data_IF_305021319082
#
_entry.id   IF_305021319082
#
_cell.length_a   1.000
_cell.length_b   1.000
_cell.length_c   1.000
_cell.angle_alpha   90.00
_cell.angle_beta   90.00
_cell.angle_gamma   90.00
#
_symmetry.space_group_name_H-M   'P 1'
#
loop_
_entity.id
_entity.type
_entity.pdbx_description
1 polymer ?
#
# COMPACT_ATOMS: atom_id res chain seq x y z
N UNK A 1 20.73 -15.36 -14.08
CA UNK A 1 19.41 -14.97 -13.73
C UNK A 1 19.57 -15.17 -11.83
N UNK A 2 19.97 -16.62 -11.67
CA UNK A 2 19.72 -16.96 -10.19
C UNK A 2 20.74 -16.49 -9.44
N UNK A 3 21.91 -15.60 -9.49
CA UNK A 3 22.31 -15.01 -8.67
C UNK A 3 21.59 -13.35 -8.45
N UNK A 4 21.07 -13.01 -9.41
CA UNK A 4 19.96 -11.86 -9.07
C UNK A 4 18.80 -12.40 -8.05
N UNK A 5 18.26 -13.66 -7.77
CA UNK A 5 17.44 -13.83 -7.84
C UNK A 5 18.04 -14.29 -6.19
N UNK A 6 18.83 -15.14 -5.84
CA UNK A 6 19.56 -15.07 -4.62
C UNK A 6 20.19 -13.59 -4.08
N UNK A 7 20.53 -12.71 -4.48
CA UNK A 7 20.55 -11.62 -4.11
C UNK A 7 19.27 -10.73 -3.38
N UNK A 8 18.36 -10.88 -3.81
CA UNK A 8 17.27 -10.12 -3.99
C UNK A 8 16.57 -11.64 -2.21
N UNK A 9 16.43 -12.67 -2.61
CA UNK A 9 16.10 -13.53 -1.57
C UNK A 9 17.22 -13.11 -0.05
N UNK A 10 18.07 -12.97 -0.53
CA UNK A 10 19.18 -12.84 1.30
C UNK A 10 18.70 -11.66 2.10
N UNK A 11 18.81 -11.94 3.20
CA UNK A 11 18.27 -11.01 4.37
C UNK A 11 17.07 -10.02 4.04
N UNK A 12 17.40 -8.87 4.00
CA UNK A 12 15.87 -8.05 3.83
C UNK A 12 15.83 -7.11 2.70
N UNK A 13 16.33 -7.66 1.44
CA UNK A 13 17.37 -7.13 0.03
C UNK A 13 15.70 -6.65 -0.46
N UNK A 14 15.06 -7.70 -0.16
CA UNK A 14 13.75 -7.67 -1.43
C UNK A 14 12.66 -6.26 -0.69
N UNK A 15 12.69 -5.89 0.42
CA UNK A 15 12.23 -4.35 1.54
C UNK A 15 12.88 -3.30 0.80
N UNK A 16 14.14 -3.72 1.06
CA UNK A 16 15.11 -2.49 -0.31
C UNK A 16 14.53 -2.39 -1.43
N UNK A 17 14.34 -3.46 -2.00
CA UNK A 17 14.13 -3.15 -3.60
C UNK A 17 12.58 -2.73 -3.36
N UNK A 18 12.21 -2.85 -2.93
CA UNK A 18 10.54 -1.82 -3.04
C UNK A 18 10.50 -0.98 -2.49
N UNK A 19 11.78 -0.37 -1.64
CA UNK A 19 11.59 1.20 -1.00
C UNK A 19 12.19 1.32 -2.14
N UNK A 20 13.03 1.22 -3.34
CA UNK A 20 13.75 1.63 -4.25
C UNK A 20 13.01 1.88 -5.22
N UNK A 21 11.71 0.75 -5.73
CA UNK A 21 10.68 0.89 -6.36
C UNK A 21 9.73 2.38 -6.09
N UNK A 22 9.58 2.20 -4.58
CA UNK A 22 8.52 3.46 -4.32
C UNK A 22 9.57 4.97 -4.49
N UNK A 23 10.96 4.91 -4.53
CA UNK A 23 11.64 5.77 -4.37
C UNK A 23 11.78 6.67 -6.38
N UNK A 24 12.43 5.61 -6.88
CA UNK A 24 12.39 5.51 -8.06
C UNK A 24 10.77 6.20 -8.86
N UNK A 25 9.95 5.61 -8.55
CA UNK A 25 8.58 6.01 -8.94
C UNK A 25 8.50 7.90 -8.32
N UNK A 26 8.57 8.13 -7.00
CA UNK A 26 8.98 9.58 -6.42
C UNK A 26 9.57 10.30 -7.60
N UNK A 27 10.76 10.11 -8.05
CA UNK A 27 11.76 10.78 -8.50
C UNK A 27 11.40 10.88 -10.20
N UNK A 28 10.94 9.72 -10.82
CA UNK A 28 9.65 9.76 -11.97
C UNK A 28 9.21 11.01 -11.76
N UNK A 29 8.02 11.04 -10.95
CA UNK A 29 6.87 11.45 -10.50
C UNK A 29 7.48 13.35 -10.44
N UNK A 30 8.30 13.62 -9.74
CA UNK A 30 8.88 14.19 -9.50
C UNK A 30 9.86 15.12 -10.85
N UNK A 31 10.58 14.41 -11.68
CA UNK A 31 10.76 14.81 -13.08
C UNK A 31 10.17 15.16 -13.81
N UNK A 32 8.82 13.94 -14.10
CA UNK A 32 7.84 14.47 -14.84
C UNK A 32 7.12 15.83 -14.71
N UNK A 33 6.96 15.86 -13.36
CA UNK A 33 6.59 17.23 -13.15
C UNK A 33 7.16 18.49 -13.15
N UNK A 34 8.50 18.55 -13.19
CA UNK A 34 9.78 19.44 -13.55
C UNK A 34 9.41 19.27 -14.84
N UNK A 35 9.41 18.72 -15.44
CA UNK A 35 9.94 18.16 -17.41
C UNK A 35 8.47 19.01 -17.79
N UNK A 36 7.35 18.45 -17.28
CA UNK A 36 6.44 19.23 -17.47
C UNK A 36 6.09 20.99 -17.30
N UNK A 37 6.69 21.14 -16.26
CA UNK A 37 6.44 22.71 -15.27
C UNK A 37 7.97 23.38 -16.36
N UNK A 38 8.58 23.00 -17.13
CA UNK A 38 9.67 23.22 -17.87
C UNK A 38 8.94 23.33 -19.37
N UNK A 39 8.39 22.63 -19.89
CA UNK A 39 7.94 22.36 -21.11
C UNK A 39 6.52 23.49 -21.60
N UNK A 40 6.01 23.76 -20.38
CA UNK A 40 4.85 24.53 -20.23
C UNK A 40 5.34 26.10 -21.03
N UNK A 41 6.28 26.37 -20.78
CA UNK A 41 6.86 27.90 -21.30
C UNK A 41 6.87 27.80 -22.69
N UNK A 42 6.94 26.73 -23.21
CA UNK A 42 7.01 26.56 -25.18
C UNK A 42 6.50 26.43 -25.51
N UNK A 43 4.75 26.07 -25.44
CA UNK A 43 4.06 25.12 -26.01
C UNK A 43 2.48 25.98 -25.58
N UNK A 44 1.63 26.37 -26.14
CA UNK A 44 0.30 26.38 -25.98
C UNK A 44 -0.65 25.24 -26.45
N UNK A 45 -1.94 25.15 -25.40
CA UNK A 45 -2.51 24.29 -25.90
C UNK A 45 -3.07 23.42 -25.03
N UNK A 46 -2.62 23.08 -23.44
CA UNK A 46 -3.63 21.69 -22.65
C UNK A 46 -3.38 22.33 -21.83
N UNK A 47 -4.56 22.79 -21.07
CA UNK A 47 -5.06 23.38 -20.16
C UNK A 47 -5.59 21.88 -19.25
N UNK A 48 -4.60 21.86 -18.54
CA UNK A 48 -4.53 21.34 -16.96
C UNK A 48 -3.66 21.76 -15.97
N UNK A 49 -4.25 23.45 -15.64
CA UNK A 49 -3.65 23.68 -14.30
C UNK A 49 -4.03 23.99 -13.11
N UNK A 50 -3.54 22.79 -12.34
CA UNK A 50 -3.50 22.73 -11.14
C UNK A 50 -2.29 23.29 -10.59
N UNK A 51 -1.63 24.38 -10.85
CA UNK A 51 -0.89 25.35 -9.87
C UNK A 51 -1.30 24.78 -8.44
N UNK A 52 -0.46 23.74 -7.82
CA UNK A 52 -0.84 24.29 -6.31
C UNK A 52 -0.77 25.13 -5.35
N UNK A 53 -1.66 25.74 -6.00
CA UNK A 53 -2.19 26.98 -4.49
C UNK A 53 -2.61 26.57 -3.62
N UNK A 54 -1.51 26.55 -2.60
CA UNK A 54 -1.85 26.27 -1.47
C UNK A 54 -2.66 27.45 -0.71
N UNK A 55 -4.17 27.29 -0.94
CA UNK A 55 -4.62 28.06 0.00
C UNK A 55 -4.77 27.95 1.51
N UNK A 56 -4.98 28.87 2.21
CA UNK A 56 -5.26 28.68 3.56
C UNK A 56 -6.22 27.30 3.61
N UNK A 57 -6.99 27.57 3.28
CA UNK A 57 -8.24 26.20 2.98
C UNK A 57 -7.61 25.03 3.27
N UNK A 58 -6.98 25.03 2.27
CA UNK A 58 -6.28 23.65 1.94
C UNK A 58 -5.28 23.08 2.79
N UNK A 59 -4.55 24.13 3.44
CA UNK A 59 -3.52 23.69 4.54
C UNK A 59 -4.79 23.74 6.09
N UNK A 60 -5.89 24.85 5.88
CA UNK A 60 -6.30 23.97 7.21
C UNK A 60 -7.15 22.60 6.81
N UNK A 61 -7.46 22.59 5.96
CA UNK A 61 -8.56 21.24 6.10
C UNK A 61 -7.20 19.99 5.82
N UNK A 62 -6.04 19.91 5.53
CA UNK A 62 -4.58 19.24 5.51
C UNK A 62 -4.81 19.15 6.97
N UNK A 63 -4.24 20.09 7.87
CA UNK A 63 -3.87 20.06 9.25
C UNK A 63 -5.34 19.24 10.15
N UNK A 64 -6.52 19.01 9.98
CA UNK A 64 -7.90 18.88 10.22
C UNK A 64 -7.47 17.38 9.82
N UNK A 65 -7.04 16.56 8.87
CA UNK A 65 -7.20 15.96 8.27
C UNK A 65 -5.70 14.86 9.15
N UNK A 66 -4.51 15.60 9.23
CA UNK A 66 -3.85 15.23 10.13
C UNK A 66 -3.95 14.67 11.27
N UNK A 67 -4.64 15.75 12.25
CA UNK A 67 -5.15 15.83 13.40
C UNK A 67 -5.83 14.81 14.06
N UNK A 68 -7.24 14.77 13.38
CA UNK A 68 -7.72 13.56 13.04
C UNK A 68 -7.39 12.40 12.97
N UNK A 69 -6.42 12.11 12.29
CA UNK A 69 -5.72 10.61 12.13
C UNK A 69 -4.21 10.14 13.36
N UNK A 70 -3.99 10.88 13.79
CA UNK A 70 -3.52 11.34 15.09
C UNK A 70 -4.32 10.99 16.22
N UNK A 71 -5.23 11.97 16.39
CA UNK A 71 -6.02 12.01 17.47
C UNK A 71 -7.04 10.44 17.11
N UNK A 72 -7.78 9.90 16.21
CA UNK A 72 -8.29 8.35 16.37
C UNK A 72 -7.36 7.37 16.45
N UNK A 73 -5.74 7.53 15.82
CA UNK A 73 -4.76 6.59 16.17
C UNK A 73 -4.65 6.42 17.78
N UNK A 74 -4.29 7.67 18.68
CA UNK A 74 -4.36 7.60 19.77
C UNK A 74 -5.12 7.30 20.78
N UNK A 75 -6.34 7.83 20.14
CA UNK A 75 -7.37 6.97 21.21
C UNK A 75 -7.71 5.49 21.28
N UNK A 76 -7.67 5.21 20.08
CA UNK A 76 -7.78 3.94 19.50
C UNK A 76 -6.60 3.06 20.21
N UNK A 77 -5.59 3.56 20.00
CA UNK A 77 -4.21 3.04 20.66
C UNK A 77 -4.22 2.96 22.81
N UNK A 78 -5.15 3.43 23.36
CA UNK A 78 -5.04 3.73 24.74
C UNK A 78 -6.07 2.60 25.29
N UNK A 79 -7.39 2.54 23.94
CA UNK A 79 -8.14 1.71 24.18
C UNK A 79 -7.99 -0.15 24.03
N UNK A 80 -7.76 -0.51 23.29
CA UNK A 80 -6.93 -1.49 22.46
C UNK A 80 -5.55 -1.87 22.39
N UNK A 81 -5.14 -1.92 23.90
CA UNK A 81 -3.59 -1.89 24.24
C UNK A 81 -2.72 -3.03 22.93
N UNK A 82 -3.46 -4.02 22.08
CA UNK A 82 -3.12 -4.71 21.19
C UNK A 82 -2.33 -3.79 19.58
N UNK A 83 -3.67 -2.79 19.92
CA UNK A 83 -3.10 -2.15 18.46
C UNK A 83 -2.06 -0.55 19.27
N UNK A 84 -1.18 -0.74 19.97
CA UNK A 84 0.34 -0.25 20.17
C UNK A 84 1.53 -1.18 19.49
N UNK A 85 1.00 -2.00 19.05
CA UNK A 85 2.03 -2.57 18.50
C UNK A 85 1.65 -2.10 16.87
N UNK A 86 3.36 -1.91 16.34
CA UNK A 86 2.87 -0.92 15.32
C UNK A 86 2.82 -1.59 13.82
N UNK A 87 2.70 -3.01 13.55
CA UNK A 87 2.41 -3.27 12.33
C UNK A 87 0.76 -3.33 12.53
N UNK A 88 -0.19 -3.15 13.72
CA UNK A 88 -1.45 -3.05 13.99
C UNK A 88 -2.21 -1.23 13.93
N UNK A 89 -0.74 -0.43 14.71
CA UNK A 89 -1.33 0.83 14.71
C UNK A 89 -0.96 1.30 13.18
N UNK A 90 0.13 1.21 12.84
CA UNK A 90 -0.14 1.71 11.19
C UNK A 90 -0.65 1.47 10.13
N UNK A 91 -1.67 0.31 10.47
CA UNK A 91 -2.96 -0.17 9.47
C UNK A 91 -4.07 0.73 9.67
N UNK A 92 -4.46 1.10 11.12
CA UNK A 92 -4.88 2.15 11.56
C UNK A 92 -5.19 3.50 11.21
N UNK A 93 -3.94 3.61 11.44
CA UNK A 93 -3.26 5.19 10.82
C UNK A 93 -3.10 5.31 9.30
N UNK A 94 -2.47 4.26 8.57
CA UNK A 94 -2.59 4.04 7.20
C UNK A 94 -4.27 4.27 6.61
N UNK A 95 -4.90 3.92 7.20
CA UNK A 95 -6.46 4.50 6.65
C UNK A 95 -6.61 6.24 6.06
N UNK A 96 -6.59 6.28 7.23
CA UNK A 96 -6.35 7.99 6.99
C UNK A 96 -5.28 9.13 6.53
N UNK A 97 -4.18 8.17 6.38
CA UNK A 97 -3.30 9.02 5.09
C UNK A 97 -3.77 8.23 3.75
N UNK A 98 -3.91 7.37 3.07
CA UNK A 98 -4.51 6.47 2.48
C UNK A 98 -5.90 7.71 1.77
N UNK A 99 -6.52 7.66 2.45
CA UNK A 99 -7.73 8.81 2.52
C UNK A 99 -7.24 10.01 1.69
N UNK A 100 -6.18 10.43 2.71
CA UNK A 100 -5.70 12.33 2.56
C UNK A 100 -4.52 12.43 1.24
N UNK A 101 -3.84 11.03 0.76
CA UNK A 101 -3.28 11.45 0.04
C UNK A 101 -4.24 11.34 -1.09
N UNK A 102 -5.05 10.42 -1.22
CA UNK A 102 -6.30 10.07 -2.77
C UNK A 102 -6.77 11.52 -2.82
N UNK A 103 -7.41 12.02 -1.87
CA UNK A 103 -8.21 13.73 -1.91
C UNK A 103 -7.19 14.69 -2.20
N UNK A 104 -5.53 14.75 -1.62
CA UNK A 104 -5.27 16.03 -1.96
C UNK A 104 -3.46 15.50 -2.83
N UNK A 105 -3.66 14.28 -3.34
CA UNK A 105 -2.48 14.07 -4.35
C UNK A 105 -1.36 13.15 -3.60
N UNK A 106 -0.41 12.82 -4.71
CA UNK A 106 0.79 11.72 -4.10
C UNK A 106 1.92 12.72 -3.05
N UNK A 107 1.86 14.37 -3.40
CA UNK A 107 3.34 14.87 -2.83
C UNK A 107 2.79 15.06 -1.31
N UNK A 108 1.86 15.74 -1.01
CA UNK A 108 0.46 15.80 0.26
C UNK A 108 0.50 14.77 0.96
N UNK A 109 -0.43 13.56 0.70
CA UNK A 109 -0.11 11.73 1.17
C UNK A 109 1.31 11.69 1.74
N UNK A 110 2.42 12.28 0.83
CA UNK A 110 3.36 11.93 1.53
C UNK A 110 4.21 12.23 2.57
N UNK A 111 3.99 14.01 2.48
CA UNK A 111 3.90 14.57 4.17
C UNK A 111 3.25 14.15 4.95
N UNK A 112 1.88 13.85 4.42
CA UNK A 112 0.77 13.47 5.68
C UNK A 112 1.49 12.37 6.50
N UNK A 113 1.43 11.35 5.29
CA UNK A 113 2.10 10.11 6.27
C UNK A 113 3.32 10.22 7.19
N UNK A 114 4.49 11.20 6.51
CA UNK A 114 5.97 11.04 7.31
C UNK A 114 4.92 12.04 8.79
N UNK A 115 4.64 13.15 8.84
CA UNK A 115 4.18 14.02 9.89
C UNK A 115 3.26 13.19 10.53
N UNK A 116 2.58 12.70 10.71
CA UNK A 116 1.50 11.49 11.48
C UNK A 116 1.99 10.59 12.10
N UNK A 117 2.61 9.78 10.88
CA UNK A 117 4.01 8.55 11.87
C UNK A 117 4.55 9.36 12.50
N UNK A 118 5.31 10.87 12.93
CA UNK A 118 6.24 11.25 13.76
C UNK A 118 5.43 11.95 15.28
N UNK A 119 4.13 12.20 14.89
CA UNK A 119 3.21 12.87 15.84
C UNK A 119 2.82 11.32 16.61
N UNK A 120 2.25 10.30 15.60
CA UNK A 120 1.65 8.99 16.51
C UNK A 120 2.63 8.83 17.59
N UNK A 121 3.84 9.11 17.02
CA UNK A 121 5.28 8.15 18.06
C UNK A 121 5.92 8.71 19.03
N UNK A 122 5.26 10.32 18.85
CA UNK A 122 4.90 11.25 20.03
C UNK A 122 4.17 11.47 21.29
N UNK A 123 2.75 10.60 21.19
CA UNK A 123 2.16 10.27 21.67
C UNK A 123 1.80 9.11 22.34
N UNK A 124 2.61 7.94 21.36
CA UNK A 124 2.33 6.42 21.59
C UNK A 124 3.13 5.78 21.13
N UNK A 125 4.45 6.14 22.25
CA UNK A 125 5.42 5.57 21.85
C UNK A 125 5.74 4.18 22.00
N UNK A 126 5.85 3.72 20.47
CA UNK A 126 5.90 2.16 20.24
C UNK A 126 7.28 1.80 20.02
N UNK A 127 7.85 0.89 19.81
CA UNK A 127 8.59 0.51 18.90
C UNK A 127 9.39 1.27 17.55
N UNK A 128 10.14 1.67 17.61
CA UNK A 128 10.66 2.87 16.33
C UNK A 128 11.53 1.61 15.62
N UNK A 129 11.24 2.12 14.63
CA UNK A 129 11.24 0.95 13.47
C UNK A 129 11.47 1.31 12.02
N UNK A 130 12.06 2.20 11.23
CA UNK A 130 12.23 2.98 9.98
C UNK A 130 11.21 2.33 8.50
N UNK A 131 11.21 0.89 9.17
CA UNK A 131 10.04 0.29 8.13
C UNK A 131 8.72 1.16 8.06
N UNK A 132 8.44 1.11 9.53
CA UNK A 132 7.20 1.36 9.77
C UNK A 132 7.35 2.90 8.89
N UNK A 133 7.89 3.93 9.09
CA UNK A 133 7.93 5.27 8.32
C UNK A 133 7.77 4.97 7.28
N UNK A 134 8.79 4.11 6.30
CA UNK A 134 8.44 3.97 5.35
C UNK A 134 7.25 3.74 4.50
N UNK A 135 6.63 2.55 5.47
CA UNK A 135 5.07 2.33 4.95
C UNK A 135 3.89 3.20 5.42
N UNK A 136 4.57 4.51 6.21
CA UNK A 136 3.27 5.40 6.50
C UNK A 136 3.55 6.38 5.30
N UNK A 137 4.88 6.62 5.07
CA UNK A 137 5.19 7.52 3.68
C UNK A 137 4.77 6.79 2.42
N UNK A 138 5.05 5.71 2.34
CA UNK A 138 4.45 4.95 1.47
C UNK A 138 3.12 4.65 0.74
N UNK A 139 2.37 4.91 2.10
CA UNK A 139 0.72 4.87 1.56
C UNK A 139 0.25 6.21 1.15
N UNK A 140 0.29 7.51 1.78
CA UNK A 140 1.10 8.68 1.53
C UNK A 140 0.56 8.52 -0.23
N UNK A 141 2.09 8.35 -0.79
CA UNK A 141 2.47 8.54 -1.84
C UNK A 141 1.47 7.44 -2.73
N UNK A 142 1.80 6.10 -2.61
CA UNK A 142 0.82 5.56 -3.48
C UNK A 142 -0.66 5.66 -3.60
N UNK A 143 -1.00 6.10 -2.48
CA UNK A 143 -2.64 6.88 -1.95
C UNK A 143 -3.28 8.29 -3.54
N UNK A 144 -2.03 8.91 -3.09
CA UNK A 144 -2.02 9.54 -4.14
C UNK A 144 -1.59 9.93 -5.52
N UNK A 145 -0.95 8.72 -5.91
CA UNK A 145 -0.78 8.43 -6.98
C UNK A 145 -1.99 7.90 -7.85
N UNK A 146 -2.91 7.17 -7.27
CA UNK A 146 -4.32 6.28 -7.27
C UNK A 146 -4.63 6.83 -7.51
N UNK A 147 -5.33 8.45 -6.81
CA UNK A 147 -6.21 9.21 -7.41
C UNK A 147 -6.33 9.69 -8.73
N UNK A 148 -5.51 9.47 -9.51
CA UNK A 148 -5.50 10.19 -11.02
C UNK A 148 -6.48 8.82 -11.37
N UNK A 149 -7.03 7.56 -10.93
CA UNK A 149 -7.85 6.84 -11.65
C UNK A 149 -8.90 6.98 -11.52
N UNK A 150 -9.51 8.17 -10.59
CA UNK A 150 -10.63 8.48 -10.26
C UNK A 150 -10.85 9.49 -11.43
N UNK A 151 -10.28 10.03 -12.45
CA UNK A 151 -10.74 10.55 -13.47
C UNK A 151 -10.75 9.74 -14.83
N UNK A 152 -10.35 8.64 -14.82
CA UNK A 152 -10.49 8.13 -15.62
C UNK A 152 -12.67 7.35 -15.88
N UNK A 153 -13.17 7.98 -17.11
CA UNK A 153 -14.65 7.80 -17.21
C UNK A 153 -15.20 6.58 -17.31
N UNK A 154 -13.76 5.65 -17.70
CA UNK A 154 -14.78 4.69 -18.16
C UNK A 154 -14.02 2.91 -17.11
N UNK A 155 -15.27 2.68 -16.01
CA UNK A 155 -14.43 1.62 -15.59
C UNK A 155 -13.65 0.69 -16.26
N UNK A 156 -14.24 0.07 -16.71
CA UNK A 156 -13.15 -1.13 -17.49
C UNK A 156 -11.38 -0.32 -17.41
N UNK A 157 -11.29 0.43 -17.92
CA UNK A 157 -10.02 0.76 -17.73
C UNK A 157 -9.38 0.87 -16.52
N UNK A 158 -9.85 1.20 -15.24
CA UNK A 158 -9.42 1.12 -14.14
C UNK A 158 -9.54 -0.52 -13.78
N UNK A 159 -10.26 -1.33 -14.21
CA UNK A 159 -10.00 -2.57 -13.93
C UNK A 159 -9.10 -3.24 -14.85
N UNK A 160 -9.21 -2.88 -16.23
CA UNK A 160 -7.90 -3.52 -16.68
C UNK A 160 -6.42 -3.20 -16.35
N UNK A 161 -6.12 -2.14 -15.46
CA UNK A 161 -5.10 -1.79 -14.73
C UNK A 161 -4.71 -2.29 -13.31
N UNK A 162 -5.85 -2.58 -12.52
CA UNK A 162 -6.22 -3.62 -11.61
C UNK A 162 -5.66 -5.12 -12.25
N UNK A 163 -6.17 -5.88 -13.14
CA UNK A 163 -5.65 -7.12 -13.29
C UNK A 163 -4.10 -7.04 -14.21
N UNK A 164 -4.17 -6.41 -14.69
CA UNK A 164 -2.70 -5.96 -15.61
C UNK A 164 -1.67 -6.00 -14.29
N UNK A 165 -1.92 -5.25 -13.24
CA UNK A 165 -0.82 -4.78 -12.04
C UNK A 165 -0.82 -6.43 -11.73
N UNK A 166 -2.25 -6.96 -10.37
CA UNK A 166 -2.18 -7.93 -9.96
C UNK A 166 -1.22 -9.27 -11.07
N UNK A 167 -1.38 -9.28 -12.51
CA UNK A 167 -0.62 -10.49 -13.18
C UNK A 167 0.73 -10.17 -13.32
N UNK A 168 0.87 -8.79 -13.16
CA UNK A 168 2.65 -8.45 -13.05
C UNK A 168 3.20 -9.12 -11.71
N UNK A 169 2.39 -8.60 -10.72
CA UNK A 169 2.69 -8.63 -9.56
C UNK A 169 2.82 -10.46 -9.33
N UNK A 170 1.69 -11.20 -9.48
CA UNK A 170 1.63 -12.10 -9.41
C UNK A 170 3.39 -13.34 -10.67
N UNK A 171 3.42 -13.17 -11.86
CA UNK A 171 4.52 -13.77 -12.27
C UNK A 171 5.90 -13.07 -11.44
N UNK A 172 5.99 -11.55 -11.49
CA UNK A 172 7.65 -11.34 -10.59
C UNK A 172 7.66 -12.36 -9.17
N UNK A 173 6.05 -12.11 -8.69
CA UNK A 173 6.58 -12.86 -7.07
C UNK A 173 6.90 -14.74 -7.26
N UNK A 174 6.09 -14.70 -8.28
CA UNK A 174 6.06 -16.16 -8.43
C UNK A 174 7.71 -16.93 -9.11
N UNK A 175 8.03 -15.50 -10.20
CA UNK A 175 9.58 -15.79 -10.50
C UNK A 175 10.54 -15.57 -9.08
N UNK A 176 10.60 -14.75 -8.19
CA UNK A 176 11.14 -14.69 -6.83
C UNK A 176 10.98 -15.89 -6.06
N UNK A 177 9.78 -16.67 -5.99
CA UNK A 177 9.56 -17.53 -4.88
C UNK A 177 10.07 -19.20 -5.71
N UNK A 178 10.02 -19.38 -6.76
CA UNK A 178 10.79 -20.93 -6.65
C UNK A 178 12.13 -20.59 -7.08
N UNK A 179 12.96 -19.47 -6.37
CA UNK A 179 14.53 -19.17 -6.05
C UNK A 179 14.27 -19.44 -4.62
N UNK A 180 13.62 -19.75 -3.95
CA UNK A 180 13.47 -20.30 -1.86
C UNK A 180 13.84 -21.66 -2.31
N UNK A 181 13.74 -22.51 -3.05
CA UNK A 181 14.01 -23.76 -3.05
C UNK A 181 15.43 -24.20 -2.91
N UNK A 182 16.42 -22.92 -3.37
CA UNK A 182 17.82 -23.29 -2.80
C UNK A 182 18.21 -22.63 -1.56
N UNK A 183 17.72 -21.83 -1.09
CA UNK A 183 17.61 -20.95 0.29
C UNK A 183 17.38 -21.33 1.48
N UNK A 184 15.89 -21.54 1.65
CA UNK A 184 15.03 -22.46 2.23
C UNK A 184 14.32 -23.56 2.38
N UNK A 185 15.13 -24.76 2.43
CA UNK A 185 14.37 -26.25 2.14
C UNK A 185 13.46 -26.62 3.05
N UNK A 186 13.49 -26.28 4.41
CA UNK A 186 12.21 -26.04 5.19
C UNK A 186 12.04 -24.79 5.70
N UNK A 187 10.67 -24.23 5.98
CA UNK A 187 10.25 -23.57 7.32
C UNK A 187 9.32 -23.70 7.69
N UNK A 188 9.56 -23.32 9.21
CA UNK A 188 8.39 -23.91 10.27
C UNK A 188 7.15 -22.15 9.83
N UNK A 189 6.38 -22.80 9.58
CA UNK A 189 5.11 -21.81 9.71
C UNK A 189 4.38 -22.25 10.97
N UNK A 190 4.37 -21.22 12.03
CA UNK A 190 3.26 -21.49 13.12
C UNK A 190 3.65 -22.86 13.48
N UNK A 191 5.11 -23.78 13.26
CA UNK A 191 5.37 -24.91 13.54
C UNK A 191 4.99 -25.94 12.75
N UNK A 192 4.25 -25.70 11.70
CA UNK A 192 4.16 -26.91 10.63
C UNK A 192 4.68 -26.74 9.46
N UNK A 193 5.85 -27.31 9.38
CA UNK A 193 7.03 -27.36 8.32
C UNK A 193 6.31 -27.28 6.90
N UNK A 194 6.19 -26.44 5.93
CA UNK A 194 5.53 -26.02 4.93
C UNK A 194 6.56 -26.51 3.83
N UNK A 195 6.88 -27.30 3.23
CA UNK A 195 7.82 -27.92 1.78
C UNK A 195 8.07 -26.76 1.35
N UNK A 196 9.05 -25.77 0.38
CA UNK A 196 9.22 -24.41 -0.27
C UNK A 196 8.89 -24.77 -1.34
N UNK A 197 8.46 -26.25 -1.98
CA UNK A 197 8.14 -25.96 -3.38
C UNK A 197 6.28 -25.60 -3.27
N UNK A 198 5.86 -25.40 -2.51
CA UNK A 198 4.43 -25.32 -2.48
C UNK A 198 4.18 -23.70 -2.13
N UNK A 199 5.32 -22.69 -1.79
CA UNK A 199 4.69 -21.50 -1.34
C UNK A 199 4.65 -20.66 -3.01
N UNK A 200 5.31 -20.73 -3.80
CA UNK A 200 5.03 -19.91 -5.75
C UNK A 200 3.96 -20.49 -6.12
N UNK A 201 3.19 -21.62 -5.76
CA UNK A 201 1.58 -21.92 -5.71
C UNK A 201 1.24 -21.46 -5.16
N UNK A 202 1.36 -21.50 -3.71
CA UNK A 202 -0.13 -20.78 -2.83
C UNK A 202 -0.19 -19.30 -3.11
N UNK A 203 0.88 -18.51 -3.47
CA UNK A 203 1.00 -17.00 -4.05
C UNK A 203 -0.01 -16.98 -5.12
N UNK A 204 -0.09 -18.32 -6.24
CA UNK A 204 -0.65 -17.52 -7.52
C UNK A 204 -2.00 -18.12 -6.42
N UNK A 205 -2.37 -18.98 -5.83
CA UNK A 205 -3.94 -19.66 -5.56
C UNK A 205 -4.57 -18.29 -4.69
N UNK A 206 -3.52 -17.46 -3.91
CA UNK A 206 -3.98 -16.12 -2.87
C UNK A 206 -4.15 -14.85 -3.84
N UNK A 207 -3.49 -14.53 -4.90
CA UNK A 207 -3.55 -13.61 -6.33
C UNK A 207 -4.75 -14.42 -7.29
N UNK A 208 -5.72 -15.29 -7.18
CA UNK A 208 -6.52 -15.97 -8.31
C UNK A 208 -7.68 -15.65 -7.36
N UNK A 209 -7.61 -16.10 -6.00
CA UNK A 209 -8.64 -15.90 -4.80
C UNK A 209 -9.48 -14.32 -4.90
N UNK A 210 -7.75 -13.23 -4.82
CA UNK A 210 -8.25 -11.98 -4.56
C UNK A 210 -8.38 -11.35 -6.37
N UNK A 211 -8.35 -12.26 -7.30
CA UNK A 211 -8.84 -11.52 -8.98
C UNK A 211 -10.28 -12.24 -8.95
N UNK A 212 -10.69 -13.03 -8.43
CA UNK A 212 -12.20 -14.00 -8.38
C UNK A 212 -13.32 -13.09 -6.88
N UNK A 213 -12.55 -12.53 -5.95
CA UNK A 213 -13.30 -11.24 -5.17
C UNK A 213 -13.51 -9.92 -6.20
N UNK A 214 -12.31 -9.70 -6.68
CA UNK A 214 -12.58 -8.27 -7.26
C UNK A 214 -13.64 -8.39 -8.50
N UNK A 215 -13.43 -9.40 -9.18
CA UNK A 215 -14.28 -9.43 -10.43
C UNK A 215 -16.06 -9.48 -10.11
N UNK A 216 -16.21 -10.51 -8.78
CA UNK A 216 -17.31 -11.11 -8.46
C UNK A 216 -17.73 -9.86 -8.07
N UNK A 217 -17.06 -9.29 -7.03
CA UNK A 217 -17.50 -7.59 -6.52
C UNK A 217 -17.94 -6.67 -7.37
N UNK A 218 -17.32 -6.81 -8.83
CA UNK A 218 -17.70 -5.64 -9.57
C UNK A 218 -18.98 -6.48 -9.99
N UNK A 219 -19.20 -7.87 -10.79
CA UNK A 219 -20.47 -8.42 -11.64
C UNK A 219 -21.90 -8.25 -10.59
N UNK A 220 -21.49 -7.97 -9.22
CA UNK A 220 -22.75 -8.03 -8.45
C UNK A 220 -22.92 -6.69 -8.42
N UNK A 221 -21.94 -5.83 -8.76
CA UNK A 221 -22.63 -3.95 -8.48
C UNK A 221 -22.85 -4.18 -9.97
N UNK A 222 -22.46 -4.43 -11.25
CA UNK A 222 -23.11 -4.53 -12.68
C UNK A 222 -24.16 -4.46 -12.44
N UNK A 223 -24.65 -6.24 -12.03
CA UNK A 223 -26.14 -6.42 -11.82
C UNK A 223 -27.07 -5.74 -11.26
N UNK A 224 -26.25 -4.95 -9.98
CA UNK A 224 -27.38 -3.96 -9.12
C UNK A 224 -27.47 -2.74 -10.03
N UNK A 225 -26.72 -2.28 -11.30
CA UNK A 225 -26.93 -0.96 -12.15
C UNK A 225 -26.62 0.10 -11.45
N UNK A 226 -25.08 -0.22 -10.31
CA UNK A 226 -25.03 0.58 -9.37
C UNK A 226 -23.86 1.57 -9.71
N UNK A 227 -23.64 1.90 -10.96
CA UNK A 227 -22.25 2.79 -12.01
C UNK A 227 -21.56 3.68 -10.83
N UNK A 228 -22.45 4.16 -9.79
CA UNK A 228 -21.78 5.27 -9.38
C UNK A 228 -20.83 4.79 -8.34
N UNK A 229 -21.36 3.76 -7.96
CA UNK A 229 -20.42 2.88 -6.71
C UNK A 229 -18.88 2.49 -7.30
N UNK A 230 -19.47 1.98 -8.60
CA UNK A 230 -18.49 1.08 -9.00
C UNK A 230 -16.59 2.40 -9.60
N UNK A 231 -17.66 3.51 -9.92
CA UNK A 231 -17.09 4.49 -10.05
C UNK A 231 -15.64 5.06 -9.05
N UNK A 232 -16.45 4.77 -7.89
CA UNK A 232 -15.52 5.01 -6.12
C UNK A 232 -14.95 3.69 -6.03
N UNK A 233 -15.27 2.62 -6.47
CA UNK A 233 -14.92 1.81 -5.53
C UNK A 233 -13.87 1.17 -5.89
N UNK A 234 -13.74 1.07 -7.62
CA UNK A 234 -12.40 0.39 -8.89
C UNK A 234 -11.17 1.39 -8.28
N UNK A 235 -10.93 2.67 -8.08
CA UNK A 235 -9.99 3.55 -7.82
C UNK A 235 -9.54 2.46 -6.24
N UNK A 236 -10.16 2.51 -5.39
CA UNK A 236 -9.92 2.42 -4.32
C UNK A 236 -9.36 0.93 -3.96
N UNK A 237 -10.20 -0.14 -4.89
CA UNK A 237 -9.52 -1.53 -4.63
C UNK A 237 -8.39 -1.24 -5.62
N UNK A 238 -7.61 0.09 -6.85
CA UNK A 238 -6.27 -0.27 -6.99
C UNK A 238 -5.60 0.00 -6.40
N UNK A 239 -5.77 0.75 -5.52
CA UNK A 239 -5.20 1.48 -4.27
C UNK A 239 -4.54 0.35 -2.76
N UNK A 240 -5.67 -0.14 -2.66
CA UNK A 240 -5.58 -1.41 -2.06
C UNK A 240 -4.55 -2.81 -2.28
N UNK A 241 -4.70 -2.62 -4.02
CA UNK A 241 -3.87 -4.02 -4.45
C UNK A 241 -2.29 -3.47 -4.73
N UNK A 242 -2.14 -1.88 -4.89
CA UNK A 242 -1.12 -1.59 -5.02
C UNK A 242 -0.26 -1.35 -3.38
N UNK A 243 -0.78 -0.89 -2.41
CA UNK A 243 -0.57 -0.81 -1.35
C UNK A 243 -0.26 -1.94 -0.61
N UNK A 244 -1.10 -2.86 -0.63
CA UNK A 244 -0.76 -4.36 0.19
C UNK A 244 0.39 -4.51 -0.99
N UNK A 245 0.80 -4.54 -1.94
CA UNK A 245 1.62 -5.65 -2.38
C UNK A 245 2.95 -5.24 -2.15
N UNK A 246 3.05 -4.10 -2.78
CA UNK A 246 4.48 -3.34 -2.71
C UNK A 246 4.15 -2.93 -1.20
N UNK A 247 3.41 -2.17 -0.26
CA UNK A 247 4.32 -1.54 0.79
C UNK A 247 3.94 -2.65 1.73
N UNK A 248 2.77 -3.18 2.63
CA UNK A 248 2.85 -3.91 2.90
C UNK A 248 3.51 -5.46 3.35
N UNK A 249 3.33 -5.81 2.43
CA UNK A 249 3.84 -7.41 1.87
C UNK A 249 5.38 -7.51 1.89
N UNK A 250 6.07 -6.34 1.33
CA UNK A 250 7.62 -6.42 1.17
C UNK A 250 7.87 -5.45 2.06
N UNK A 251 7.56 -4.35 2.74
CA UNK A 251 8.14 -2.92 3.46
C UNK A 251 7.50 -3.62 4.70
N UNK A 252 6.78 -3.71 5.25
CA UNK A 252 6.02 -4.05 6.30
C UNK A 252 6.57 -5.44 6.96
N UNK A 253 6.72 -6.52 6.38
CA UNK A 253 7.37 -7.97 6.33
C UNK A 253 8.73 -7.37 7.39
N UNK A 254 9.62 -6.94 6.65
CA UNK A 254 10.70 -5.94 7.19
C UNK A 254 10.35 -5.61 8.78
N UNK A 255 10.07 -4.62 8.95
CA UNK A 255 9.57 -4.42 10.70
C UNK A 255 9.09 -5.54 11.25
N UNK A 256 8.07 -6.54 10.80
CA UNK A 256 7.88 -7.25 11.66
C UNK A 256 8.66 -7.97 12.46
N UNK A 257 9.48 -9.04 11.15
CA UNK A 257 10.55 -9.90 10.99
C UNK A 257 11.48 -9.35 12.50
N UNK A 258 11.80 -7.88 12.49
CA UNK A 258 13.08 -7.19 13.47
C UNK A 258 12.13 -7.31 14.91
N UNK A 259 11.02 -6.71 14.94
CA UNK A 259 9.92 -6.37 16.14
C UNK A 259 9.71 -7.92 16.40
N UNK A 260 9.26 -9.08 15.80
CA UNK A 260 9.12 -10.02 16.88
C UNK A 260 10.52 -10.57 16.71
N UNK A 261 11.61 -10.20 17.11
CA UNK A 261 13.00 -10.68 17.57
C UNK A 261 13.70 -12.12 16.58
N UNK A 262 12.97 -12.28 15.65
CA UNK A 262 12.77 -13.63 14.83
C UNK A 262 14.35 -13.90 14.51
N UNK A 263 15.30 -14.30 15.44
CA UNK A 263 17.06 -15.14 14.90
C UNK A 263 16.50 -16.46 14.44
N UNK A 264 17.57 -16.49 13.54
CA UNK A 264 17.67 -17.89 12.48
C UNK A 264 18.19 -18.96 14.01
N UNK A 265 17.04 -19.20 14.35
CA UNK A 265 16.87 -20.85 15.33
C UNK A 265 17.91 -21.70 14.31
N UNK A 266 17.70 -21.96 13.29
CA UNK A 266 17.85 -23.18 12.24
C UNK A 266 19.05 -21.99 11.22
N UNK A 267 20.09 -22.31 11.38
CA UNK A 267 21.43 -21.53 10.33
C UNK A 267 20.97 -21.23 8.78
N UNK A 268 19.32 -21.45 8.45
CA UNK A 268 19.10 -21.91 6.86
C UNK A 268 17.86 -20.78 7.14
N UNK A 269 17.46 -20.67 8.02
CA UNK A 269 15.96 -20.08 7.90
C UNK A 269 15.80 -18.31 7.56
N UNK A 270 15.45 -17.70 6.58
CA UNK A 270 15.32 -16.25 6.44
C UNK A 270 14.02 -16.08 7.29
N UNK A 271 14.18 -15.47 8.36
CA UNK A 271 13.11 -15.31 9.00
C UNK A 271 12.13 -14.46 8.33
N UNK A 272 12.44 -13.11 7.21
CA UNK A 272 11.94 -11.94 6.85
C UNK A 272 10.87 -12.63 5.47
N UNK A 273 11.30 -13.68 4.77
CA UNK A 273 11.17 -14.37 4.01
C UNK A 273 9.58 -15.23 3.99
N UNK A 274 9.72 -15.70 5.48
CA UNK A 274 8.52 -16.52 6.80
C UNK A 274 7.33 -14.86 6.61
N UNK A 275 7.82 -14.17 6.98
CA UNK A 275 6.94 -12.46 7.39
C UNK A 275 6.28 -12.76 6.05
N UNK A 276 6.75 -12.40 5.03
CA UNK A 276 6.46 -11.92 3.47
C UNK A 276 5.06 -13.32 2.96
N UNK A 277 5.45 -14.36 3.28
CA UNK A 277 4.44 -15.05 3.05
C UNK A 277 2.98 -15.41 4.00
N UNK A 278 3.12 -15.02 5.33
CA UNK A 278 2.46 -14.83 6.15
C UNK A 278 1.71 -13.85 5.63
N UNK A 279 2.28 -13.15 5.38
CA UNK A 279 1.64 -11.22 4.73
C UNK A 279 0.87 -11.84 3.08
N UNK A 280 1.10 -12.59 2.66
CA UNK A 280 0.46 -13.24 1.58
C UNK A 280 -0.29 -13.99 1.44
N UNK A 281 -0.41 -14.92 2.56
CA UNK A 281 -1.93 -15.25 3.02
C UNK A 281 -2.97 -14.83 2.96
N UNK A 282 -2.63 -13.19 3.72
CA UNK A 282 -3.54 -12.56 4.69
C UNK A 282 -3.79 -11.50 3.38
N UNK A 283 -3.29 -11.93 2.30
CA UNK A 283 -3.38 -10.76 1.09
C UNK A 283 -4.98 -10.63 0.78
N UNK A 284 -5.79 -11.39 0.11
CA UNK A 284 -7.60 -11.35 -0.25
C UNK A 284 -8.38 -11.02 0.83
N UNK A 285 -8.00 -11.18 2.24
CA UNK A 285 -9.08 -10.53 3.30
C UNK A 285 -8.76 -9.17 3.67
N UNK A 286 -7.41 -8.81 3.40
CA UNK A 286 -6.30 -7.62 3.64
C UNK A 286 -7.40 -6.78 2.36
N UNK A 287 -7.30 -7.01 1.08
CA UNK A 287 -7.91 -6.24 0.15
C UNK A 287 -9.30 -5.95 0.26
N UNK A 288 -10.11 -7.09 0.62
CA UNK A 288 -11.28 -6.89 0.67
C UNK A 288 -11.97 -5.79 2.14
N UNK A 289 -11.68 -5.97 3.08
CA UNK A 289 -11.33 -5.45 4.65
C UNK A 289 -10.88 -3.70 4.05
N UNK A 290 -9.55 -3.71 3.91
CA UNK A 290 -9.54 -2.24 3.57
C UNK A 290 -10.25 -1.41 2.45
N UNK A 291 -10.56 -1.89 1.34
CA UNK A 291 -11.31 -1.87 0.43
C UNK A 291 -12.76 -1.39 0.63
N UNK A 292 -13.44 -2.11 2.12
CA UNK A 292 -14.60 -1.69 2.72
C UNK A 292 -14.55 -0.54 3.20
N UNK A 293 -13.54 0.09 4.70
CA UNK A 293 -13.20 0.63 5.59
C UNK A 293 -12.68 2.19 4.59
N UNK A 294 -12.13 2.01 3.62
CA UNK A 294 -12.14 3.31 2.75
C UNK A 294 -13.20 3.69 1.98
N UNK A 295 -13.97 2.66 1.15
CA UNK A 295 -14.76 3.28 0.57
C UNK A 295 -16.14 4.07 1.74
N UNK A 296 -15.91 3.42 2.38
CA UNK A 296 -17.01 3.66 3.77
C UNK A 296 -16.93 5.30 4.09
N UNK A 297 -15.27 5.08 4.26
CA UNK A 297 -14.88 6.83 4.89
C UNK A 297 -14.09 7.36 3.49
N UNK A 298 -14.24 7.36 2.63
CA UNK A 298 -14.61 8.18 1.17
C UNK A 298 -16.04 8.68 0.93
N UNK A 299 -17.11 7.71 0.96
CA UNK A 299 -18.03 8.10 1.14
C UNK A 299 -18.46 9.59 1.83
N UNK A 300 -18.33 9.26 3.10
CA UNK A 300 -18.53 10.38 4.16
C UNK A 300 -17.94 11.44 4.26
N UNK A 301 -16.80 11.82 3.57
CA UNK A 301 -15.48 12.33 3.52
C UNK A 301 -15.81 13.32 2.41
N UNK A 302 -16.66 12.71 1.29
CA UNK A 302 -16.79 13.02 -0.27
C UNK A 302 -17.45 14.63 0.04
N UNK A 303 -18.35 14.89 0.85
CA UNK A 303 -19.21 16.22 0.82
C UNK A 303 -17.87 17.31 1.10
N UNK A 304 -16.99 16.97 2.25
CA UNK A 304 -15.91 18.19 2.27
C UNK A 304 -15.05 18.61 0.91
N UNK A 305 -14.70 17.69 -0.13
CA UNK A 305 -14.30 17.84 -1.31
C UNK A 305 -15.05 18.49 -2.34
N UNK A 306 -16.19 17.90 -1.99
CA UNK A 306 -17.23 19.05 -3.06
C UNK A 306 -17.43 20.42 -3.26
N UNK A 307 -16.89 21.15 -1.72
CA UNK A 307 -17.52 22.23 -1.26
C UNK A 307 -16.21 23.29 -2.66
N UNK A 308 -16.65 23.22 -3.54
CA UNK A 308 -15.94 24.58 -4.17
C UNK A 308 -16.77 25.96 -3.88
#
# INVERSE_FOLDING_TARGET
MDKFRHLLLDGHNLAVTSLCITLSAILIYSIFRLARARFKNYGSGFHISNKVKFSTRKITYLAMMVGVSVATTTVISLTLPITVLPPIRVAFEGVMIKITGMIFGPFVGLTVGLVTELLTLMFVPSYIHVAYLIVAFSFGFWSGMTSYAFKFKKNWLTLTVITTFLLVAAGIMFWLMQGMKQINPETSLFGIKIPADIYPFLFLIMISITLAVIYGLVFVLHIKKRHNWLNVMLPIVLLCVISEILVTVLIAAWGDYQMLGLRNSSGSENPYITMVVVRIIQIPIKIFFNTAILTTVYIVLRPLIKVK
#
